data_IF_463925611260
#
_entry.id   IF_463925611260
#
_cell.length_a   1.000
_cell.length_b   1.000
_cell.length_c   1.000
_cell.angle_alpha   90.00
_cell.angle_beta   90.00
_cell.angle_gamma   90.00
#
_symmetry.space_group_name_H-M   'P 1'
#
loop_
_entity.id
_entity.type
_entity.pdbx_description
1 polymer ?
#
# COMPACT_ATOMS: atom_id res chain seq x y z
N UNK A 1 -3.77 15.42 -1.66
CA UNK A 1 -3.88 16.22 -1.20
C UNK A 1 -3.53 17.72 -1.95
N UNK A 2 -4.05 19.16 -2.02
CA UNK A 2 -3.97 19.69 -3.05
C UNK A 2 -3.18 21.20 -2.55
N UNK A 3 -2.14 21.64 -2.92
CA UNK A 3 -1.43 22.92 -3.14
C UNK A 3 -1.93 23.91 -3.74
N UNK A 4 -1.51 24.86 -3.88
CA UNK A 4 -2.30 26.21 -4.80
C UNK A 4 -1.70 27.80 -3.89
N UNK A 5 -1.79 28.65 -4.61
CA UNK A 5 -2.12 29.98 -4.53
C UNK A 5 -3.73 30.78 -4.24
N UNK A 6 -4.22 29.80 -4.14
CA UNK A 6 -5.79 30.16 -4.31
C UNK A 6 -6.57 30.30 -5.70
N UNK A 7 -5.37 30.47 -6.99
CA UNK A 7 -5.89 30.67 -8.42
C UNK A 7 -5.76 29.34 -9.08
N UNK A 8 -4.98 28.76 -8.64
CA UNK A 8 -4.30 27.50 -8.75
C UNK A 8 -4.24 26.41 -8.34
N UNK A 9 -4.67 25.30 -8.04
CA UNK A 9 -4.59 24.19 -7.28
C UNK A 9 -4.28 22.96 -8.28
N UNK A 10 -2.69 22.75 -7.80
CA UNK A 10 -1.82 21.39 -8.10
C UNK A 10 -2.44 20.27 -7.58
N UNK A 11 -2.06 19.13 -7.57
CA UNK A 11 -2.47 18.18 -7.06
C UNK A 11 -0.81 17.60 -6.16
N UNK A 12 -1.39 17.27 -4.79
CA UNK A 12 0.00 17.41 -4.14
C UNK A 12 0.36 15.75 -4.47
N UNK A 13 1.35 14.94 -5.01
CA UNK A 13 1.54 13.66 -5.46
C UNK A 13 2.32 13.21 -4.02
N UNK A 14 1.06 12.78 -2.81
CA UNK A 14 1.50 12.18 -1.29
C UNK A 14 2.66 10.73 -2.03
N UNK A 15 2.82 10.04 -2.78
CA UNK A 15 3.97 9.30 -2.93
C UNK A 15 5.37 9.72 -2.98
N UNK A 16 5.48 10.55 -3.57
CA UNK A 16 6.98 10.81 -3.11
C UNK A 16 7.39 11.20 -1.99
N UNK A 17 6.39 11.23 -0.78
CA UNK A 17 6.57 11.59 0.44
C UNK A 17 6.52 10.08 1.32
N UNK A 18 7.30 9.94 1.47
CA UNK A 18 7.09 8.40 2.54
C UNK A 18 6.97 7.26 1.78
N UNK A 19 6.63 7.25 0.41
CA UNK A 19 5.67 5.98 -0.69
C UNK A 19 3.86 6.19 0.00
N UNK A 20 3.72 7.33 0.50
CA UNK A 20 1.98 7.38 0.68
C UNK A 20 1.65 6.83 1.84
N UNK A 21 2.71 6.30 2.97
CA UNK A 21 2.59 5.54 4.16
C UNK A 21 2.28 4.39 3.29
N UNK A 22 2.24 3.61 2.09
CA UNK A 22 2.35 2.18 1.64
C UNK A 22 3.57 1.34 2.29
N UNK A 23 3.89 0.17 2.48
CA UNK A 23 4.38 -0.66 2.53
C UNK A 23 5.74 -0.48 1.88
N UNK A 24 6.54 -0.73 2.92
CA UNK A 24 8.32 -0.08 2.25
C UNK A 24 9.24 -1.83 2.22
N UNK A 25 8.81 -2.37 3.02
CA UNK A 25 9.51 -4.10 3.83
C UNK A 25 8.28 -4.67 3.52
N UNK A 26 7.63 -5.42 3.25
CA UNK A 26 7.50 -5.50 1.42
C UNK A 26 7.48 -4.30 0.94
N UNK A 27 8.11 -4.07 -0.16
CA UNK A 27 7.93 -2.69 -1.17
C UNK A 27 5.76 -3.17 -1.83
N UNK A 28 4.99 -2.07 -1.31
CA UNK A 28 3.91 -2.23 -2.47
C UNK A 28 4.59 -0.62 -2.98
N UNK A 29 3.35 -0.81 -4.09
CA UNK A 29 3.13 0.36 -5.22
C UNK A 29 2.18 1.58 -4.49
N UNK A 30 3.20 2.54 -4.38
CA UNK A 30 1.69 4.07 -4.08
C UNK A 30 1.10 4.14 -5.37
N UNK A 31 -0.08 4.65 -5.67
CA UNK A 31 -0.53 5.27 -6.62
C UNK A 31 -0.91 6.56 -6.27
N UNK A 32 -0.84 7.72 -6.61
CA UNK A 32 -1.38 9.20 -6.44
C UNK A 32 -2.24 9.59 -7.27
N UNK A 33 -3.59 10.01 -7.10
CA UNK A 33 -5.09 10.08 -7.11
C UNK A 33 -5.27 11.90 -6.84
N UNK A 34 -5.77 12.36 -8.00
CA UNK A 34 -6.39 13.82 -7.72
C UNK A 34 -6.97 13.72 -6.27
N UNK A 35 -6.63 14.72 -5.17
CA UNK A 35 -6.73 14.87 -4.02
C UNK A 35 -6.25 14.04 -2.72
N UNK A 36 -5.93 12.51 -3.03
CA UNK A 36 -5.47 11.68 -2.82
C UNK A 36 -4.18 10.83 -2.62
N UNK A 37 -4.15 9.87 -2.15
CA UNK A 37 -3.29 8.92 -2.51
C UNK A 37 -3.62 7.48 -2.16
N UNK A 38 -3.55 6.23 -2.34
CA UNK A 38 -3.83 4.67 -2.23
C UNK A 38 -2.55 3.81 -2.46
N UNK A 39 -2.60 2.44 -1.72
CA UNK A 39 -1.76 1.48 -1.91
C UNK A 39 -2.18 0.23 -2.38
N UNK A 40 -1.66 0.12 -3.47
CA UNK A 40 -1.90 -1.19 -4.01
C UNK A 40 -1.42 -2.92 -2.99
N UNK A 41 -2.68 -3.58 -3.19
CA UNK A 41 -2.62 -4.82 -2.49
C UNK A 41 -1.05 -5.65 -2.41
N UNK A 42 -0.61 -6.02 -0.81
CA UNK A 42 0.58 -6.47 -0.79
C UNK A 42 0.24 -7.82 -1.88
N UNK A 43 1.89 -8.04 -2.02
CA UNK A 43 2.91 -8.49 -2.93
C UNK A 43 2.48 -10.12 -2.69
N UNK A 44 2.37 -11.15 -3.30
CA UNK A 44 2.16 -12.67 -3.54
C UNK A 44 3.03 -12.58 -1.91
N UNK A 45 1.95 -14.12 -1.54
CA UNK A 45 3.12 -14.30 -0.15
C UNK A 45 3.00 -13.67 0.80
N UNK A 46 2.42 -12.53 0.96
CA UNK A 46 1.93 -11.10 2.26
C UNK A 46 0.05 -10.93 1.94
N UNK A 47 -0.14 -10.97 3.11
CA UNK A 47 -1.43 -10.24 3.52
C UNK A 47 -1.65 -8.86 3.99
N UNK A 48 -2.44 -8.25 3.95
CA UNK A 48 -2.44 -6.64 4.78
C UNK A 48 -3.22 -5.99 3.75
N UNK A 49 -3.20 -4.28 4.28
CA UNK A 49 -3.86 -3.66 4.12
C UNK A 49 -2.95 -2.67 2.59
N UNK A 50 -1.54 -3.06 2.34
CA UNK A 50 -1.21 -2.44 1.32
C UNK A 50 0.06 -1.39 2.02
N UNK A 51 -0.38 -0.86 3.28
CA UNK A 51 0.20 -0.64 4.66
C UNK A 51 1.06 -0.66 5.15
N UNK A 52 0.83 -2.15 5.74
CA UNK A 52 1.10 -2.88 6.66
C UNK A 52 1.06 -4.30 5.59
N UNK A 53 2.32 -4.98 5.57
CA UNK A 53 2.12 -6.27 4.71
C UNK A 53 2.67 -7.35 5.88
N UNK A 54 2.29 -8.38 6.13
CA UNK A 54 2.99 -9.47 6.63
C UNK A 54 2.95 -10.53 6.02
N UNK A 55 4.06 -11.55 6.11
CA UNK A 55 3.56 -12.62 5.78
C UNK A 55 3.23 -14.00 5.70
N UNK A 56 2.12 -13.92 4.81
CA UNK A 56 0.92 -15.12 4.70
C UNK A 56 2.32 -16.19 5.50
N UNK A 57 1.18 -16.70 6.79
CA UNK A 57 1.24 -17.88 7.02
C UNK A 57 0.17 -19.14 7.17
N UNK A 58 1.40 -19.51 5.69
CA UNK A 58 0.39 -20.71 5.26
C UNK A 58 0.16 -21.88 5.93
N UNK A 59 0.63 -22.01 6.99
CA UNK A 59 0.72 -23.20 7.72
C UNK A 59 -0.41 -22.93 9.01
N UNK A 60 -1.00 -21.63 8.72
CA UNK A 60 -1.95 -21.19 9.91
C UNK A 60 -3.53 -21.06 9.30
N UNK A 61 -3.07 -21.47 7.65
CA UNK A 61 -4.27 -21.56 6.91
C UNK A 61 -4.42 -23.23 6.16
N UNK A 62 -5.63 -23.51 7.01
CA UNK A 62 -5.83 -25.01 6.82
C UNK A 62 -4.48 -25.81 6.74
N UNK A 63 -3.40 -25.94 7.81
CA UNK A 63 -2.47 -26.80 7.41
C UNK A 63 -1.62 -26.50 6.57
N UNK A 64 -1.28 -25.54 6.26
CA UNK A 64 -0.82 -25.38 4.41
C UNK A 64 -1.36 -26.28 3.43
N UNK A 65 -2.39 -26.70 3.36
CA UNK A 65 -3.09 -27.96 2.60
C UNK A 65 -2.55 -28.85 3.38
N UNK A 66 -1.96 -30.06 3.97
CA UNK A 66 -1.28 -30.94 4.78
C UNK A 66 -2.44 -32.09 5.05
N UNK A 67 -2.49 -33.27 4.76
CA UNK A 67 -3.17 -34.13 5.04
C UNK A 67 -2.83 -34.29 6.34
N UNK A 68 -3.41 -34.56 7.55
CA UNK A 68 -3.26 -35.07 8.96
C UNK A 68 -2.64 -36.53 8.94
#
# INVERSE_FOLDING_TARGET
GWQGNGHVCEDINECEINNGGCSVAPLVECVNTPGSSHCQPCPPGYQGDGRVCTLIDICSVGNGGCHP
#
